data_IF_548533469292
#
_entry.id   IF_548533469292
#
_cell.length_a   1.000
_cell.length_b   1.000
_cell.length_c   1.000
_cell.angle_alpha   90.00
_cell.angle_beta   90.00
_cell.angle_gamma   90.00
#
_symmetry.space_group_name_H-M   'P 1'
#
loop_
_entity.id
_entity.type
_entity.pdbx_description
1 polymer ?
#
# COMPACT_ATOMS: atom_id res chain seq x y z
N UNK A 1 23.64 -43.40 -42.37
CA UNK A 1 22.29 -43.48 -43.43
C UNK A 1 21.16 -43.35 -42.96
N UNK A 2 19.95 -42.72 -43.80
CA UNK A 2 18.79 -42.36 -42.74
C UNK A 2 17.67 -43.17 -42.64
N UNK A 3 16.56 -42.75 -42.28
CA UNK A 3 15.34 -42.29 -42.70
C UNK A 3 15.06 -41.36 -41.14
N UNK A 4 14.34 -40.03 -41.32
CA UNK A 4 13.29 -39.42 -41.58
C UNK A 4 12.18 -39.51 -41.40
N UNK A 5 11.09 -38.67 -41.33
CA UNK A 5 10.84 -37.09 -41.05
C UNK A 5 9.64 -37.39 -40.55
N UNK A 6 9.17 -36.27 -39.61
CA UNK A 6 8.43 -34.39 -40.18
C UNK A 6 8.35 -33.77 -38.78
N UNK A 7 8.43 -31.79 -38.89
CA UNK A 7 8.34 -31.12 -39.90
C UNK A 7 6.76 -30.66 -40.30
N UNK A 8 5.74 -30.02 -39.38
CA UNK A 8 5.25 -29.06 -39.55
C UNK A 8 5.35 -28.31 -38.08
N UNK A 9 5.31 -26.93 -38.38
CA UNK A 9 4.46 -25.84 -38.69
C UNK A 9 3.06 -25.65 -38.21
N UNK A 10 2.54 -24.54 -37.42
CA UNK A 10 3.02 -23.28 -38.26
C UNK A 10 3.34 -21.94 -37.26
N UNK A 11 3.77 -20.88 -38.08
CA UNK A 11 3.67 -19.65 -37.43
C UNK A 11 2.59 -18.43 -37.67
N UNK A 12 2.29 -17.26 -37.46
CA UNK A 12 2.01 -16.42 -37.15
C UNK A 12 0.37 -15.88 -38.54
N UNK A 13 -0.15 -14.97 -37.47
CA UNK A 13 -1.25 -14.20 -38.64
C UNK A 13 -1.09 -12.61 -37.79
N UNK A 14 -1.10 -11.73 -38.08
CA UNK A 14 -1.20 -10.48 -37.33
C UNK A 14 -2.12 -9.52 -38.58
N UNK A 15 -1.98 -8.42 -37.85
CA UNK A 15 -2.63 -6.97 -38.07
C UNK A 15 -3.91 -6.52 -38.72
N UNK A 16 -4.47 -5.30 -38.03
CA UNK A 16 -5.23 -4.45 -38.36
C UNK A 16 -6.95 -4.99 -38.62
N UNK A 17 -7.73 -3.98 -38.80
CA UNK A 17 -7.69 -2.84 -38.51
C UNK A 17 -8.82 -2.01 -38.29
N UNK A 18 -8.99 -0.56 -37.55
CA UNK A 18 -9.84 0.39 -37.46
C UNK A 18 -11.20 0.48 -36.66
N UNK A 19 -11.50 1.29 -35.90
CA UNK A 19 -12.63 1.93 -35.31
C UNK A 19 -12.25 3.49 -35.16
N UNK A 20 -12.71 4.28 -35.12
CA UNK A 20 -12.69 5.93 -35.20
C UNK A 20 -14.14 6.40 -34.61
N UNK A 21 -14.02 7.26 -33.57
CA UNK A 21 -14.93 7.87 -33.46
C UNK A 21 -15.73 8.10 -32.20
N UNK A 22 -15.60 9.95 -31.32
CA UNK A 22 -15.96 10.44 -30.48
C UNK A 22 -15.21 10.65 -29.08
N UNK A 23 -14.63 11.27 -29.32
CA UNK A 23 -14.18 12.62 -28.70
C UNK A 23 -15.29 13.45 -28.42
N UNK A 24 -15.81 13.53 -27.03
CA UNK A 24 -17.17 14.51 -26.63
C UNK A 24 -16.48 15.25 -25.15
N UNK A 25 -16.06 16.15 -25.27
CA UNK A 25 -15.64 17.16 -24.27
C UNK A 25 -16.97 17.92 -23.89
N UNK A 26 -17.34 17.49 -22.28
CA UNK A 26 -18.45 18.17 -21.86
C UNK A 26 -17.93 19.73 -21.32
N UNK A 27 -17.57 20.97 -22.76
CA UNK A 27 -17.98 22.20 -21.49
C UNK A 27 -18.93 22.77 -21.31
N UNK A 28 -19.18 23.17 -19.60
CA UNK A 28 -20.19 23.35 -18.98
C UNK A 28 -20.85 24.87 -19.66
N UNK A 29 -21.98 25.04 -20.23
CA UNK A 29 -22.38 25.97 -20.27
C UNK A 29 -21.93 26.91 -19.59
N UNK A 30 -22.00 28.51 -19.65
CA UNK A 30 -22.29 29.82 -19.15
C UNK A 30 -23.56 30.21 -18.63
N UNK A 31 -23.42 30.60 -17.47
CA UNK A 31 -25.03 30.46 -16.78
C UNK A 31 -25.49 32.53 -17.03
N UNK A 32 -26.70 31.85 -16.36
CA UNK A 32 -27.50 33.28 -15.64
C UNK A 32 -27.63 32.85 -14.56
N UNK A 33 -27.98 33.90 -13.48
CA UNK A 33 -28.72 35.52 -13.62
C UNK A 33 -29.05 35.93 -12.62
N UNK A 34 -29.25 35.50 -11.18
CA UNK A 34 -30.30 36.14 -10.26
C UNK A 34 -29.56 36.50 -8.58
N UNK A 35 -29.70 37.98 -8.79
CA UNK A 35 -29.82 38.21 -7.36
C UNK A 35 -30.74 38.30 -6.47
N UNK A 36 -30.16 37.58 -4.95
CA UNK A 36 -30.85 37.82 -4.02
C UNK A 36 -30.26 39.22 -3.50
N UNK A 37 -31.40 40.07 -2.91
CA UNK A 37 -31.49 41.48 -2.08
C UNK A 37 -30.21 41.56 -0.61
N UNK A 38 -29.41 42.27 -0.32
CA UNK A 38 -28.40 41.81 0.90
C UNK A 38 -29.48 42.50 1.77
N UNK A 39 -29.87 42.12 2.55
CA UNK A 39 -30.55 42.63 3.90
C UNK A 39 -29.56 42.89 4.83
N UNK A 40 -28.85 43.90 5.29
CA UNK A 40 -27.50 44.67 6.42
C UNK A 40 -28.90 43.95 7.71
N UNK A 41 -28.94 43.33 9.05
CA UNK A 41 -29.02 43.43 9.92
C UNK A 41 -28.33 43.76 10.98
N UNK A 42 -28.10 44.62 12.11
CA UNK A 42 -27.11 45.39 13.23
C UNK A 42 -26.39 44.04 14.03
N UNK A 43 -25.50 44.06 14.52
CA UNK A 43 -24.59 42.93 15.28
C UNK A 43 -25.47 43.01 16.32
N UNK A 44 -25.83 41.38 17.07
CA UNK A 44 -25.99 41.47 18.66
C UNK A 44 -24.75 41.39 19.50
N UNK A 45 -24.24 41.66 20.02
CA UNK A 45 -23.17 41.23 21.27
C UNK A 45 -23.66 39.23 21.76
N UNK A 46 -22.71 38.79 21.32
CA UNK A 46 -22.91 37.44 21.48
C UNK A 46 -21.47 37.10 22.24
N UNK A 47 -21.24 37.21 23.70
CA UNK A 47 -20.30 36.41 24.72
C UNK A 47 -19.63 35.45 24.25
N UNK A 48 -18.49 35.10 24.39
CA UNK A 48 -18.16 33.28 23.46
C UNK A 48 -18.40 32.62 24.43
N UNK A 49 -19.51 31.63 24.35
CA UNK A 49 -19.87 30.57 24.64
C UNK A 49 -19.08 29.69 25.05
N UNK A 50 -18.27 29.10 26.31
CA UNK A 50 -16.81 27.94 25.97
C UNK A 50 -17.56 26.83 25.37
N UNK A 51 -16.61 26.23 24.45
CA UNK A 51 -16.55 25.31 23.73
C UNK A 51 -17.05 24.07 24.92
N UNK A 52 -17.83 23.39 24.36
CA UNK A 52 -18.67 22.04 25.20
C UNK A 52 -17.41 21.29 25.11
N UNK A 53 -16.77 20.73 26.37
CA UNK A 53 -16.03 19.68 26.42
C UNK A 53 -15.89 18.24 25.25
N UNK A 54 -14.92 17.41 24.48
CA UNK A 54 -15.57 16.79 23.72
C UNK A 54 -15.78 15.64 24.92
N UNK A 55 -17.06 15.03 24.76
CA UNK A 55 -17.19 13.69 25.25
C UNK A 55 -15.96 12.63 25.13
N UNK A 56 -16.20 11.81 25.71
CA UNK A 56 -14.63 10.97 25.63
C UNK A 56 -15.14 9.74 24.55
N UNK A 57 -14.40 9.67 23.80
CA UNK A 57 -14.58 8.86 22.34
C UNK A 57 -14.24 7.67 23.39
N UNK A 58 -15.50 6.63 22.34
CA UNK A 58 -15.45 5.41 23.23
C UNK A 58 -14.46 4.78 22.42
N UNK A 59 -13.15 4.15 23.74
CA UNK A 59 -12.07 3.63 23.09
C UNK A 59 -12.15 2.36 22.30
N UNK A 60 -11.74 2.04 21.30
CA UNK A 60 -11.16 1.28 20.08
C UNK A 60 -10.36 0.53 21.42
N UNK A 61 -10.98 -0.43 21.71
CA UNK A 61 -9.93 -2.00 22.01
C UNK A 61 -9.16 -2.50 20.92
N UNK A 62 -8.10 -2.28 20.72
CA UNK A 62 -7.05 -2.84 19.91
C UNK A 62 -6.75 -4.46 20.09
N UNK A 63 -7.33 -4.91 18.64
CA UNK A 63 -6.68 -6.98 18.31
C UNK A 63 -5.36 -6.89 19.00
N UNK A 64 -5.43 -8.06 19.44
CA UNK A 64 -3.84 -8.36 20.19
C UNK A 64 -2.73 -8.62 19.31
N UNK A 65 -1.77 -7.46 19.46
CA UNK A 65 -0.85 -7.45 18.69
C UNK A 65 0.09 -8.61 20.00
N UNK A 66 1.09 -9.50 18.77
CA UNK A 66 2.34 -10.44 19.07
C UNK A 66 2.99 -9.90 18.35
N UNK A 67 4.02 -9.38 19.39
CA UNK A 67 5.20 -8.78 19.08
C UNK A 67 6.68 -9.11 19.18
N UNK A 68 7.19 -9.74 18.65
CA UNK A 68 8.45 -10.57 17.56
C UNK A 68 9.47 -9.67 18.36
N UNK A 69 9.62 -8.60 18.90
CA UNK A 69 10.54 -7.59 19.26
C UNK A 69 11.67 -7.34 18.34
N UNK A 70 12.61 -6.46 18.05
CA UNK A 70 13.69 -6.51 17.36
C UNK A 70 14.95 -7.13 17.41
N UNK A 71 15.11 -8.19 16.29
CA UNK A 71 16.33 -8.99 16.17
C UNK A 71 18.12 -8.18 16.00
N UNK A 72 18.65 -8.87 16.89
CA UNK A 72 19.93 -8.08 16.81
C UNK A 72 20.57 -8.78 15.57
N UNK A 73 21.35 -7.67 14.79
CA UNK A 73 22.18 -7.86 13.89
C UNK A 73 23.60 -7.35 13.79
N UNK A 74 24.41 -8.73 13.41
CA UNK A 74 26.10 -8.69 13.78
C UNK A 74 26.36 -7.49 13.12
N UNK A 75 27.27 -6.29 13.56
CA UNK A 75 27.81 -5.24 12.87
C UNK A 75 28.49 -5.73 11.76
N UNK A 76 28.96 -6.89 11.46
CA UNK A 76 30.13 -7.34 10.55
C UNK A 76 28.91 -7.41 8.85
N UNK A 77 27.79 -7.94 9.31
CA UNK A 77 26.64 -7.52 8.20
C UNK A 77 26.47 -6.14 7.41
N UNK A 78 26.86 -4.88 8.64
CA UNK A 78 26.40 -3.73 8.61
C UNK A 78 27.55 -2.94 7.45
N UNK A 79 27.37 -1.71 6.73
CA UNK A 79 28.19 -1.16 5.91
C UNK A 79 27.50 0.30 5.93
N UNK A 80 28.45 1.55 6.33
CA UNK A 80 28.40 2.38 5.94
C UNK A 80 28.52 3.20 5.00
N UNK A 81 26.98 3.99 4.02
CA UNK A 81 27.72 4.32 3.01
C UNK A 81 28.56 5.36 2.80
N UNK A 82 29.10 6.10 2.07
CA UNK A 82 30.10 7.52 1.38
C UNK A 82 29.06 8.37 1.66
N UNK A 83 29.39 9.57 2.28
CA UNK A 83 28.69 10.37 3.02
C UNK A 83 27.64 10.79 1.42
N UNK A 84 28.01 11.39 0.44
CA UNK A 84 27.59 11.31 -0.60
C UNK A 84 26.34 10.46 -1.84
N UNK A 85 26.21 9.58 -0.88
CA UNK A 85 25.41 7.96 -0.92
C UNK A 85 24.17 8.22 -0.12
N UNK A 86 24.03 9.09 0.99
CA UNK A 86 23.23 9.16 1.94
C UNK A 86 21.90 8.35 1.82
N UNK A 87 21.60 9.69 0.81
CA UNK A 87 20.27 9.96 0.17
C UNK A 87 19.68 8.92 -1.01
N UNK A 88 20.60 7.82 -1.18
CA UNK A 88 20.01 6.56 -1.94
C UNK A 88 18.74 5.79 -1.35
N UNK A 89 18.15 5.63 -2.35
CA UNK A 89 17.25 4.10 -1.93
C UNK A 89 17.20 3.08 -2.51
N UNK A 90 17.89 1.96 -2.29
CA UNK A 90 18.21 0.82 -3.29
C UNK A 90 17.54 -0.56 -3.21
N UNK A 91 17.19 -1.42 -3.70
CA UNK A 91 16.78 -2.37 -3.84
C UNK A 91 16.83 -3.49 -2.96
N UNK A 92 16.16 -3.73 -1.82
CA UNK A 92 16.19 -4.79 -1.07
C UNK A 92 15.70 -6.10 -1.56
N UNK A 93 16.71 -7.43 -1.35
CA UNK A 93 16.84 -8.25 -1.79
C UNK A 93 17.19 -9.62 -1.00
N UNK A 94 16.78 -10.94 -1.03
CA UNK A 94 17.66 -12.14 -0.11
C UNK A 94 19.15 -12.50 -0.83
N UNK A 95 19.95 -12.62 -0.39
CA UNK A 95 20.84 -12.85 1.05
C UNK A 95 20.71 -11.53 1.24
N UNK A 96 19.83 -11.18 3.05
CA UNK A 96 20.25 -10.15 3.50
C UNK A 96 21.11 -9.04 3.51
N UNK A 97 22.47 -9.90 3.37
CA UNK A 97 23.72 -9.46 3.74
C UNK A 97 24.61 -9.07 2.38
N UNK A 98 25.65 -8.24 2.87
CA UNK A 98 25.78 -7.22 3.11
C UNK A 98 24.76 -6.13 3.23
N UNK A 99 24.23 -5.02 4.09
CA UNK A 99 23.57 -4.26 3.84
C UNK A 99 24.25 -2.54 4.45
N UNK A 100 23.80 -1.53 3.64
CA UNK A 100 24.09 -0.21 4.64
C UNK A 100 23.29 0.24 5.68
N UNK A 101 23.61 0.57 6.39
CA UNK A 101 23.18 0.88 8.08
C UNK A 101 22.41 1.84 8.09
N UNK A 102 22.07 2.75 7.38
CA UNK A 102 22.23 4.31 6.92
C UNK A 102 21.05 4.43 5.99
N UNK A 103 20.79 3.68 4.71
CA UNK A 103 20.63 3.84 3.57
C UNK A 103 18.98 3.44 3.83
N UNK A 104 17.69 4.01 2.69
CA UNK A 104 16.67 2.97 2.79
C UNK A 104 16.74 2.19 1.58
N UNK A 105 15.48 1.42 1.76
CA UNK A 105 15.62 0.31 0.97
C UNK A 105 14.00 0.15 0.29
N UNK A 106 13.99 0.13 -0.91
CA UNK A 106 12.36 -0.65 -1.57
C UNK A 106 12.67 -1.94 -1.05
N UNK A 107 11.54 -2.34 -0.62
CA UNK A 107 11.14 -4.15 -0.81
C UNK A 107 10.58 -4.86 -1.23
N UNK A 108 10.82 -5.68 -1.78
CA UNK A 108 9.77 -6.61 -2.67
C UNK A 108 9.02 -7.82 -2.16
N UNK A 109 7.96 -8.23 -2.50
CA UNK A 109 7.40 -9.14 -1.69
C UNK A 109 7.64 -10.98 -2.08
N UNK A 110 7.65 -10.55 -3.22
CA UNK A 110 8.02 -11.75 -4.49
C UNK A 110 9.83 -11.85 -3.62
N UNK A 111 10.89 -11.11 -3.51
CA UNK A 111 11.78 -11.73 -3.20
C UNK A 111 12.42 -12.18 -1.65
N UNK A 112 11.43 -11.31 -0.92
CA UNK A 112 11.46 -11.93 0.75
C UNK A 112 10.66 -13.40 0.65
N UNK A 113 9.49 -13.34 0.00
CA UNK A 113 8.68 -15.03 0.45
C UNK A 113 9.75 -15.88 0.47
N UNK A 114 10.85 -15.47 -1.25
CA UNK A 114 11.35 -16.72 -1.85
C UNK A 114 10.66 -17.31 -2.65
N UNK A 115 11.53 -18.23 -3.51
CA UNK A 115 10.57 -18.91 -4.85
C UNK A 115 9.65 -19.78 -4.06
N UNK A 116 8.83 -20.61 -5.05
CA UNK A 116 7.73 -21.12 -4.30
C UNK A 116 8.46 -22.83 -4.73
N UNK A 117 8.09 -23.93 -3.51
CA UNK A 117 8.50 -25.00 -3.96
C UNK A 117 7.84 -25.86 -5.67
N UNK A 118 7.82 -26.68 -5.61
CA UNK A 118 7.23 -27.38 -7.00
C UNK A 118 5.86 -27.69 -6.39
N UNK A 119 5.23 -27.57 -5.79
CA UNK A 119 3.34 -27.59 -5.25
C UNK A 119 3.39 -26.38 -5.35
N UNK A 120 3.93 -25.06 -5.29
CA UNK A 120 3.42 -23.59 -5.46
C UNK A 120 3.54 -23.20 -4.36
N UNK A 121 3.75 -23.30 -2.89
CA UNK A 121 3.50 -23.29 -1.72
C UNK A 121 4.94 -22.32 -1.66
N UNK A 122 4.92 -21.33 -0.83
CA UNK A 122 6.23 -20.44 -0.18
C UNK A 122 6.58 -21.14 0.92
N UNK A 123 7.70 -21.26 1.49
CA UNK A 123 8.06 -20.89 3.36
C UNK A 123 6.81 -20.04 4.53
N UNK A 124 6.71 -20.31 5.41
CA UNK A 124 5.77 -19.79 6.69
C UNK A 124 5.93 -18.47 6.62
N UNK A 125 4.86 -17.14 6.65
CA UNK A 125 4.36 -16.24 6.93
C UNK A 125 5.54 -15.77 8.18
N UNK A 126 5.84 -16.61 8.86
CA UNK A 126 6.96 -16.42 10.29
C UNK A 126 8.19 -16.56 9.65
N UNK A 127 8.85 -17.56 9.24
CA UNK A 127 10.07 -17.47 8.75
C UNK A 127 10.42 -16.27 7.79
N UNK A 128 9.36 -16.24 7.13
CA UNK A 128 9.54 -14.78 5.69
C UNK A 128 9.34 -13.74 6.50
N UNK A 129 8.55 -13.25 7.81
CA UNK A 129 8.73 -11.93 8.61
C UNK A 129 10.28 -11.93 9.43
N UNK A 130 10.56 -12.86 9.85
CA UNK A 130 11.55 -13.37 10.18
C UNK A 130 13.08 -12.62 9.91
N UNK A 131 13.25 -12.61 8.24
CA UNK A 131 14.08 -12.09 7.29
C UNK A 131 14.05 -10.60 7.08
N UNK A 132 12.07 -10.62 6.92
CA UNK A 132 11.99 -8.52 6.67
C UNK A 132 12.32 -8.13 8.01
N UNK A 133 12.37 -8.69 9.70
CA UNK A 133 12.53 -8.61 10.93
C UNK A 133 14.39 -7.50 10.90
N UNK A 134 15.04 -9.05 9.93
CA UNK A 134 16.63 -9.56 9.86
C UNK A 134 16.99 -7.75 9.11
N UNK A 135 16.48 -7.71 8.08
CA UNK A 135 16.20 -7.12 6.85
C UNK A 135 16.34 -5.39 7.36
N UNK A 136 15.25 -5.15 8.53
CA UNK A 136 14.93 -3.98 8.63
C UNK A 136 15.63 -3.35 9.38
N UNK A 137 16.35 -4.27 10.77
CA UNK A 137 16.56 -3.85 11.81
C UNK A 137 18.81 -3.67 11.49
N UNK A 138 19.21 -3.66 10.55
CA UNK A 138 20.10 -3.41 9.59
C UNK A 138 20.45 -2.03 8.87
N UNK A 139 19.10 -1.49 8.32
CA UNK A 139 19.08 -0.77 7.46
C UNK A 139 18.66 1.21 8.05
N UNK A 140 18.81 2.12 7.33
CA UNK A 140 18.36 3.32 7.88
C UNK A 140 16.67 3.30 7.72
N UNK A 141 15.92 2.71 6.81
CA UNK A 141 14.42 2.63 6.85
C UNK A 141 13.90 1.71 5.45
N UNK A 142 13.01 0.99 5.22
CA UNK A 142 12.20 -0.28 4.69
C UNK A 142 11.38 0.40 4.18
N UNK A 143 10.88 0.87 3.06
CA UNK A 143 9.88 0.65 2.24
C UNK A 143 9.06 -1.10 1.69
N UNK A 144 7.65 -0.91 2.17
CA UNK A 144 7.24 -2.42 1.99
C UNK A 144 5.46 -2.14 1.49
N UNK A 145 5.41 -2.87 0.53
CA UNK A 145 4.14 -2.96 0.01
C UNK A 145 2.92 -3.32 0.81
N UNK A 146 1.86 -2.64 1.09
CA UNK A 146 0.93 -3.78 2.62
C UNK A 146 -0.22 -2.45 2.18
N UNK A 147 -0.99 -3.40 0.56
CA UNK A 147 -2.28 -2.17 0.58
C UNK A 147 -2.86 -3.59 -0.19
N UNK A 148 -2.80 -4.30 -0.58
CA UNK A 148 -3.63 -5.49 -1.00
C UNK A 148 -3.78 -6.83 -0.75
N UNK A 149 -4.45 -7.45 -0.61
CA UNK A 149 -4.67 -8.71 -0.08
C UNK A 149 -3.62 -9.42 -0.24
N UNK A 150 -2.88 -9.60 -1.52
CA UNK A 150 -2.25 -10.92 -1.95
C UNK A 150 -0.87 -10.04 -2.31
N UNK A 151 -0.76 -8.49 -2.69
CA UNK A 151 0.44 -7.69 -3.17
C UNK A 151 1.26 -7.45 -1.35
N UNK A 152 0.32 -7.67 -0.43
CA UNK A 152 1.29 -7.64 0.68
C UNK A 152 2.16 -8.99 1.40
N UNK A 153 3.19 -8.83 2.85
CA UNK A 153 4.47 -10.19 2.69
C UNK A 153 3.55 -11.26 2.79
N UNK A 154 2.82 -11.86 3.63
CA UNK A 154 1.67 -13.16 3.89
C UNK A 154 1.21 -13.11 2.33
N UNK A 155 1.54 -14.54 2.00
CA UNK A 155 0.45 -14.80 0.84
C UNK A 155 -0.94 -16.02 1.07
N UNK A 156 -1.89 -15.18 1.24
CA UNK A 156 -3.09 -15.98 1.92
C UNK A 156 -3.97 -17.64 1.53
N UNK A 157 -2.89 -17.94 0.82
CA UNK A 157 -3.31 -19.49 0.59
C UNK A 157 -1.90 -20.28 -0.04
N UNK A 158 -0.86 -19.77 -0.35
CA UNK A 158 0.54 -20.38 -0.82
C UNK A 158 1.26 -20.39 0.38
N UNK A 159 1.06 -20.07 1.78
CA UNK A 159 1.84 -19.25 2.39
C UNK A 159 0.38 -19.79 4.07
N UNK A 160 1.20 -20.44 4.71
CA UNK A 160 0.22 -19.86 6.49
C UNK A 160 0.30 -18.76 6.59
N UNK A 161 -0.26 -17.94 7.12
CA UNK A 161 -0.48 -16.65 7.29
C UNK A 161 0.25 -16.20 8.50
N UNK A 162 0.97 -14.77 9.28
CA UNK A 162 1.59 -14.90 10.49
C UNK A 162 1.11 -13.31 10.77
N UNK A 163 0.55 -12.87 9.99
CA UNK A 163 -0.19 -11.43 10.48
C UNK A 163 -0.74 -10.65 9.14
N UNK A 164 -1.62 -11.53 8.61
CA UNK A 164 -2.69 -11.11 7.66
C UNK A 164 -3.51 -9.79 7.73
N UNK A 165 -3.46 -9.19 6.67
CA UNK A 165 -3.80 -7.24 6.74
C UNK A 165 -4.93 -7.36 5.92
N UNK A 166 -6.20 -7.19 6.09
CA UNK A 166 -7.37 -6.47 5.54
C UNK A 166 -6.76 -5.17 4.77
N UNK A 167 -6.58 -5.31 3.41
CA UNK A 167 -6.80 -4.15 2.19
C UNK A 167 -7.38 -3.14 3.18
N UNK A 168 -7.25 -1.66 2.86
CA UNK A 168 -8.00 -0.46 3.20
C UNK A 168 -9.97 -0.39 2.15
N UNK A 169 -9.22 -1.23 1.15
CA UNK A 169 -10.86 -1.39 0.51
C UNK A 169 -11.93 -1.99 1.87
N UNK A 170 -11.55 -2.81 2.30
CA UNK A 170 -12.53 -3.57 3.15
C UNK A 170 -13.04 -2.72 4.12
N UNK A 171 -11.92 -1.65 4.90
CA UNK A 171 -12.64 -0.30 5.64
C UNK A 171 -13.71 0.47 4.95
N UNK A 172 -12.87 0.50 3.90
CA UNK A 172 -13.94 1.47 2.98
C UNK A 172 -15.69 1.65 2.41
N UNK A 173 -15.62 0.23 2.25
CA UNK A 173 -16.60 -0.91 2.12
C UNK A 173 -17.45 -0.60 3.14
N UNK A 174 -16.93 -0.91 4.32
CA UNK A 174 -17.79 -1.24 5.59
C UNK A 174 -18.46 0.42 5.86
N UNK A 175 -17.39 1.11 5.53
CA UNK A 175 -17.71 2.79 6.42
C UNK A 175 -18.66 3.07 5.36
N UNK A 176 -18.59 2.93 3.89
CA UNK A 176 -19.54 3.16 3.00
C UNK A 176 -21.31 2.87 2.82
N UNK A 177 -20.83 1.50 3.35
CA UNK A 177 -22.75 0.24 4.57
C UNK A 177 -22.77 0.97 5.14
N UNK A 178 -22.42 1.50 6.21
CA UNK A 178 -22.44 2.19 8.07
C UNK A 178 -23.40 3.49 6.98
N UNK A 179 -22.38 4.55 6.38
CA UNK A 179 -23.04 5.51 6.17
C UNK A 179 -24.56 5.47 5.03
N UNK A 180 -24.43 4.42 4.59
CA UNK A 180 -25.59 4.30 3.21
C UNK A 180 -26.97 3.18 4.38
N UNK A 181 -27.02 3.16 5.75
CA UNK A 181 -27.38 2.68 6.86
C UNK A 181 -27.91 1.01 6.19
N UNK A 182 -27.02 0.20 5.55
CA UNK A 182 -26.81 -1.06 5.73
C UNK A 182 -26.21 -1.89 6.39
N UNK A 183 -26.91 -2.65 6.42
CA UNK A 183 -26.14 -3.65 7.25
C UNK A 183 -25.14 -4.59 6.72
N UNK A 184 -24.22 -4.70 7.95
CA UNK A 184 -22.84 -5.29 7.37
C UNK A 184 -23.17 -6.69 7.19
N UNK A 185 -22.43 -7.50 6.52
CA UNK A 185 -22.22 -9.13 7.26
C UNK A 185 -20.65 -9.77 6.70
N UNK A 186 -20.07 -10.57 7.83
CA UNK A 186 -19.17 -10.59 7.33
C UNK A 186 -18.81 -12.06 6.41
N UNK A 187 -17.76 -12.03 6.57
CA UNK A 187 -17.11 -13.69 5.11
C UNK A 187 -17.81 -14.43 6.61
N UNK A 188 -17.59 -15.80 5.59
CA UNK A 188 -17.92 -16.93 6.33
C UNK A 188 -16.32 -17.59 6.95
N UNK A 189 -17.11 -18.44 7.90
CA UNK A 189 -15.96 -18.82 9.02
C UNK A 189 -16.32 -19.89 9.51
N UNK A 190 -15.93 -21.51 9.74
CA UNK A 190 -15.81 -22.30 10.08
C UNK A 190 -14.79 -23.25 11.05
N UNK A 191 -14.74 -24.48 11.51
CA UNK A 191 -13.46 -25.28 12.13
C UNK A 191 -12.90 -25.28 10.69
N UNK A 192 -11.47 -26.11 10.73
CA UNK A 192 -10.82 -25.88 9.44
C UNK A 192 -10.79 -27.28 9.21
N UNK A 193 -11.50 -28.10 9.66
CA UNK A 193 -11.61 -29.49 9.39
C UNK A 193 -13.11 -29.57 9.25
N UNK A 194 -14.23 -29.18 8.80
CA UNK A 194 -15.10 -29.11 8.78
C UNK A 194 -15.76 -28.75 7.23
N UNK A 195 -15.59 -29.94 6.12
CA UNK A 195 -16.01 -29.55 5.16
C UNK A 195 -17.28 -29.22 4.36
N UNK A 196 -17.72 -29.25 4.96
CA UNK A 196 -19.37 -29.37 4.94
C UNK A 196 -19.39 -27.81 5.37
N UNK A 197 -18.99 -27.55 6.09
CA UNK A 197 -19.52 -25.81 6.60
C UNK A 197 -19.11 -24.90 5.90
N UNK A 198 -17.08 -25.37 4.82
CA UNK A 198 -16.70 -24.61 4.27
C UNK A 198 -17.43 -24.45 2.62
N UNK A 199 -18.51 -25.90 2.22
CA UNK A 199 -18.71 -25.90 1.04
C UNK A 199 -20.11 -24.31 0.98
N UNK A 200 -19.21 -24.02 -0.45
CA UNK A 200 -20.77 -23.08 -1.32
C UNK A 200 -20.35 -22.75 -2.20
N UNK A 201 -21.28 -22.13 -3.29
CA UNK A 201 -20.97 -21.84 -4.87
C UNK A 201 -21.37 -20.49 -5.44
N UNK A 202 -21.96 -20.10 -4.13
CA UNK A 202 -22.17 -18.04 -4.42
C UNK A 202 -20.65 -17.67 -3.84
N UNK A 203 -20.23 -16.94 -4.11
CA UNK A 203 -19.09 -16.12 -3.83
C UNK A 203 -19.22 -14.55 -3.20
N UNK A 204 -20.25 -13.84 -3.21
CA UNK A 204 -21.17 -12.57 -2.62
C UNK A 204 -21.70 -13.03 -1.19
N UNK A 205 -22.18 -14.03 -1.10
CA UNK A 205 -22.39 -14.67 0.24
C UNK A 205 -21.74 -15.24 0.70
N UNK A 206 -20.51 -15.44 1.00
CA UNK A 206 -19.42 -16.36 1.54
C UNK A 206 -18.08 -15.10 1.97
N UNK A 207 -18.13 -13.76 1.34
CA UNK A 207 -17.61 -12.46 1.61
C UNK A 207 -18.56 -11.30 2.22
N UNK A 208 -20.01 -11.95 2.14
CA UNK A 208 -20.73 -11.15 2.84
C UNK A 208 -20.61 -9.52 2.36
N UNK A 209 -20.34 -8.34 2.91
CA UNK A 209 -20.54 -7.33 2.59
C UNK A 209 -18.96 -7.07 1.63
N UNK A 210 -18.42 -7.22 1.89
CA UNK A 210 -16.84 -7.25 1.71
C UNK A 210 -15.98 -7.59 0.57
N UNK A 211 -15.35 -7.12 -0.08
CA UNK A 211 -14.22 -7.18 -1.74
C UNK A 211 -14.14 -8.97 -1.36
N UNK A 212 -15.03 -9.34 -2.62
CA UNK A 212 -14.62 -10.55 -2.51
C UNK A 212 -13.64 -11.18 -3.31
N UNK A 213 -12.55 -12.43 -3.00
CA UNK A 213 -11.52 -13.38 -4.09
C UNK A 213 -11.92 -14.53 -4.48
N UNK A 214 -11.56 -14.40 -5.66
CA UNK A 214 -12.40 -16.17 -6.59
C UNK A 214 -10.94 -17.21 -5.94
N UNK A 215 -10.01 -16.52 -5.73
CA UNK A 215 -8.66 -17.88 -5.33
C UNK A 215 -8.92 -18.09 -3.95
N UNK A 216 -9.34 -17.50 -2.94
CA UNK A 216 -9.50 -17.47 -1.45
C UNK A 216 -10.89 -18.44 -1.61
N UNK A 217 -11.72 -17.72 -2.14
CA UNK A 217 -12.81 -18.45 -2.51
C UNK A 217 -12.52 -20.26 -2.79
N UNK A 218 -11.95 -20.34 -4.11
CA UNK A 218 -11.83 -21.71 -4.66
C UNK A 218 -10.93 -22.62 -3.76
N UNK A 219 -9.88 -21.72 -3.14
CA UNK A 219 -8.84 -23.04 -1.91
C UNK A 219 -9.82 -22.77 -0.72
N UNK A 220 -10.62 -21.88 -0.38
CA UNK A 220 -11.14 -22.57 0.99
C UNK A 220 -12.47 -23.60 0.72
N UNK A 221 -13.36 -23.19 -0.09
CA UNK A 221 -14.22 -24.45 -0.31
C UNK A 221 -13.78 -25.53 -0.74
N UNK A 222 -12.77 -26.12 -1.10
CA UNK A 222 -12.15 -27.46 -1.60
C UNK A 222 -12.34 -27.99 -0.62
N UNK A 223 -12.89 -29.97 -0.76
CA UNK A 223 -12.69 -30.63 0.63
C UNK A 223 -11.37 -31.34 0.58
N UNK A 224 -11.08 -31.03 1.89
CA UNK A 224 -9.98 -31.53 2.26
C UNK A 224 -10.26 -33.49 2.26
N UNK A 225 -10.81 -33.97 2.38
CA UNK A 225 -10.98 -35.45 2.41
C UNK A 225 -11.09 -35.51 0.36
N UNK A 226 -9.44 -36.44 0.41
CA UNK A 226 -8.95 -36.84 -1.04
C UNK A 226 -7.93 -35.92 -1.66
N UNK A 227 -7.56 -34.65 -0.78
CA UNK A 227 -6.65 -33.83 -1.22
C UNK A 227 -5.10 -34.54 -0.86
N UNK A 228 -4.30 -34.18 -1.63
CA UNK A 228 -3.13 -34.16 -1.41
C UNK A 228 -2.39 -33.42 -0.67
N UNK A 229 -0.90 -33.53 -0.05
CA UNK A 229 -0.45 -32.47 1.07
C UNK A 229 -0.07 -31.29 0.71
N UNK A 230 0.10 -30.72 -0.49
CA UNK A 230 -0.17 -29.37 -1.21
C UNK A 230 -1.35 -28.80 -0.71
N UNK A 231 -2.14 -29.38 -1.81
CA UNK A 231 -3.66 -29.14 -1.86
C UNK A 231 -4.24 -29.30 -0.59
N UNK A 232 -3.89 -29.93 0.46
CA UNK A 232 -4.08 -30.13 2.18
C UNK A 232 -4.09 -28.35 2.50
N UNK A 233 -2.44 -28.45 2.27
CA UNK A 233 -1.83 -27.07 3.27
C UNK A 233 -2.31 -25.61 2.24
N UNK A 234 -2.76 -25.85 0.95
CA UNK A 234 -3.65 -24.51 0.32
C UNK A 234 -5.24 -24.33 0.70
N UNK A 235 -5.42 -25.66 1.13
CA UNK A 235 -7.15 -25.06 1.65
C UNK A 235 -6.66 -24.47 3.15
N UNK A 236 -6.11 -25.55 4.06
CA UNK A 236 -6.16 -24.69 5.61
C UNK A 236 -5.62 -23.36 5.74
N UNK A 237 -4.69 -22.99 4.50
CA UNK A 237 -4.00 -21.57 4.59
C UNK A 237 -5.25 -20.81 4.05
N UNK A 238 -6.22 -21.39 2.78
CA UNK A 238 -6.85 -20.40 3.31
C UNK A 238 -8.44 -20.75 3.96
N UNK A 239 -8.64 -21.11 4.62
CA UNK A 239 -9.91 -21.45 5.51
C UNK A 239 -8.96 -20.19 6.96
N UNK A 240 -7.81 -20.39 6.94
CA UNK A 240 -7.28 -19.20 8.02
C UNK A 240 -6.97 -18.36 7.61
N UNK A 241 -6.74 -17.89 6.60
CA UNK A 241 -7.46 -16.65 5.93
C UNK A 241 -8.76 -16.00 6.25
N UNK A 242 -9.20 -16.85 5.71
CA UNK A 242 -11.04 -16.41 5.45
C UNK A 242 -11.26 -16.37 7.28
N UNK A 243 -10.65 -17.02 8.42
CA UNK A 243 -10.90 -16.59 9.47
C UNK A 243 -10.15 -15.68 10.01
N UNK A 244 -8.92 -14.80 9.97
CA UNK A 244 -8.80 -13.90 9.78
C UNK A 244 -9.37 -12.67 9.64
N UNK A 245 -9.38 -12.75 8.39
CA UNK A 245 -10.46 -11.43 7.62
C UNK A 245 -12.27 -11.64 8.59
N UNK A 246 -12.34 -12.61 8.57
CA UNK A 246 -13.37 -12.71 9.60
C UNK A 246 -13.64 -11.80 10.57
N UNK A 247 -12.83 -12.40 11.80
CA UNK A 247 -12.61 -11.78 12.82
C UNK A 247 -12.47 -9.75 12.84
N UNK A 248 -11.61 -9.50 11.70
CA UNK A 248 -11.27 -7.74 11.40
C UNK A 248 -12.77 -7.14 11.13
N UNK A 249 -13.62 -8.17 10.14
CA UNK A 249 -14.73 -7.85 9.83
C UNK A 249 -15.98 -7.91 10.69
N UNK A 250 -15.96 -9.05 11.81
CA UNK A 250 -16.73 -8.57 12.97
C UNK A 250 -16.69 -7.94 14.00
N UNK A 251 -15.28 -7.21 13.96
CA UNK A 251 -14.77 -6.28 14.71
C UNK A 251 -15.47 -4.74 14.24
N UNK A 252 -15.24 -4.69 13.01
CA UNK A 252 -16.11 -3.81 12.13
C UNK A 252 -17.57 -3.49 12.04
N UNK A 253 -18.64 -4.66 11.98
CA UNK A 253 -19.76 -4.76 12.60
C UNK A 253 -20.09 -4.39 13.61
N UNK A 254 -19.49 -4.69 14.79
CA UNK A 254 -19.77 -4.16 16.34
C UNK A 254 -19.34 -2.76 16.28
N UNK A 255 -18.75 -2.27 15.70
CA UNK A 255 -18.73 -0.90 15.36
C UNK A 255 -19.45 -0.04 14.52
N UNK A 256 -19.98 -0.33 13.59
CA UNK A 256 -21.55 0.34 13.10
C UNK A 256 -22.52 0.58 13.43
N UNK A 257 -22.87 0.43 14.86
CA UNK A 257 -24.02 1.17 15.48
C UNK A 257 -23.48 2.49 16.31
N UNK A 258 -22.05 2.64 16.26
CA UNK A 258 -21.50 3.83 16.35
C UNK A 258 -21.05 5.31 15.56
N UNK A 259 -21.00 4.86 14.37
CA UNK A 259 -21.30 5.12 12.94
C UNK A 259 -19.89 4.99 11.84
N UNK A 260 -19.81 5.82 11.02
CA UNK A 260 -18.73 5.39 9.98
C UNK A 260 -17.30 5.44 10.64
N UNK A 261 -16.90 6.54 11.38
CA UNK A 261 -15.84 7.04 11.76
C UNK A 261 -15.44 5.50 12.72
N UNK A 262 -16.59 5.09 13.20
CA UNK A 262 -16.22 4.38 14.60
C UNK A 262 -15.75 2.97 14.00
N UNK A 263 -16.35 2.85 12.65
CA UNK A 263 -16.28 1.54 11.76
C UNK A 263 -14.67 1.77 11.59
N UNK A 264 -14.65 3.23 10.55
CA UNK A 264 -12.85 3.22 10.14
C UNK A 264 -11.87 3.28 10.96
N UNK A 265 -12.15 3.48 12.24
CA UNK A 265 -11.11 3.37 13.53
C UNK A 265 -10.46 2.22 14.05
N UNK A 266 -11.68 1.47 13.72
CA UNK A 266 -11.58 0.13 14.33
C UNK A 266 -10.77 -0.67 12.83
N UNK A 267 -10.78 -0.66 11.86
CA UNK A 267 -10.46 -1.13 10.51
C UNK A 267 -8.79 -0.60 10.31
N UNK A 268 -8.74 0.63 11.16
CA UNK A 268 -7.42 1.00 10.65
C UNK A 268 -6.88 0.72 11.77
N UNK A 269 -7.12 0.21 13.20
CA UNK A 269 -6.32 -0.27 13.71
C UNK A 269 -5.99 -2.16 14.10
N UNK A 270 -7.26 -2.57 12.93
CA UNK A 270 -6.57 -4.04 12.63
C UNK A 270 -5.61 -3.71 11.64
N UNK A 271 -5.40 -2.86 10.84
CA UNK A 271 -4.56 -2.57 9.78
C UNK A 271 -3.14 -2.44 10.91
N UNK A 272 -2.96 -1.58 11.97
CA UNK A 272 -2.08 -1.09 12.16
C UNK A 272 -1.33 -2.37 13.02
N UNK A 273 -2.25 -3.43 14.08
CA UNK A 273 -2.08 -4.33 15.09
C UNK A 273 -1.14 -5.26 13.55
N UNK A 274 -1.75 -5.93 12.83
CA UNK A 274 -1.01 -6.53 11.46
C UNK A 274 0.44 -6.05 11.33
N UNK A 275 0.51 -4.86 11.14
CA UNK A 275 2.04 -4.63 10.52
C UNK A 275 2.47 -4.01 12.15
N UNK A 276 2.41 -4.30 13.15
CA UNK A 276 3.10 -4.43 14.42
C UNK A 276 3.36 -5.94 14.88
N UNK A 277 2.42 -6.59 14.48
CA UNK A 277 2.45 -8.14 14.70
C UNK A 277 3.65 -8.55 13.63
N UNK A 278 3.68 -8.46 12.08
CA UNK A 278 4.60 -8.84 11.65
C UNK A 278 5.83 -8.63 11.51
N UNK A 279 5.81 -7.02 11.43
CA UNK A 279 7.61 -6.42 11.91
C UNK A 279 7.46 -6.29 13.17
N UNK A 280 7.14 -6.13 14.16
CA UNK A 280 7.57 -6.12 15.54
C UNK A 280 7.22 -4.52 15.81
N UNK A 281 6.55 -3.85 17.04
CA UNK A 281 6.68 -2.51 17.41
C UNK A 281 7.84 -1.33 17.37
N UNK A 282 8.87 -1.79 18.07
CA UNK A 282 10.26 -1.04 17.69
C UNK A 282 10.63 -0.57 15.89
N UNK A 283 10.60 -1.60 15.00
CA UNK A 283 10.76 -2.18 14.06
C UNK A 283 10.10 -1.37 12.79
N UNK A 284 8.32 -1.50 13.36
CA UNK A 284 6.95 -0.53 12.54
C UNK A 284 7.43 0.76 12.93
N UNK A 285 7.50 1.50 13.98
CA UNK A 285 7.99 2.67 14.71
C UNK A 285 9.26 3.27 13.73
N UNK A 286 10.18 2.69 13.60
CA UNK A 286 11.46 3.45 13.21
C UNK A 286 12.18 2.91 12.15
N UNK A 287 11.54 2.05 11.31
CA UNK A 287 12.12 1.45 10.49
C UNK A 287 11.45 0.99 8.94
N UNK A 288 10.18 0.34 9.31
CA UNK A 288 8.95 0.36 8.51
C UNK A 288 8.59 1.03 7.38
N UNK A 289 8.06 1.77 6.55
CA UNK A 289 7.34 2.61 5.64
C UNK A 289 6.40 1.32 5.02
N UNK A 290 5.06 1.53 5.33
CA UNK A 290 4.23 0.63 4.45
C UNK A 290 3.95 1.41 3.51
N UNK A 291 3.76 1.23 2.51
CA UNK A 291 3.29 2.43 0.89
C UNK A 291 1.85 1.47 0.22
N UNK A 292 1.23 2.63 0.34
CA UNK A 292 -0.31 2.61 -0.59
C UNK A 292 -0.27 2.98 -1.43
N UNK A 293 -0.83 2.66 -2.83
CA UNK A 293 -1.69 3.20 -3.96
C UNK A 293 -2.90 3.77 -3.45
N UNK A 294 -2.32 5.37 -3.65
CA UNK A 294 -3.68 6.31 -3.63
C UNK A 294 -4.74 6.26 -4.96
N UNK A 295 -3.90 6.50 -6.09
CA UNK A 295 -4.69 6.23 -7.39
C UNK A 295 -4.21 5.14 -7.78
N UNK A 296 -4.44 4.11 -7.94
CA UNK A 296 -4.49 2.89 -8.42
C UNK A 296 -5.14 2.99 -10.18
N UNK A 297 -4.20 2.45 -11.24
CA UNK A 297 -4.86 2.71 -12.83
C UNK A 297 -5.89 1.21 -12.45
N UNK A 298 -6.12 0.58 -13.81
CA UNK A 298 -7.32 0.18 -13.92
C UNK A 298 -6.99 -1.24 -13.53
N UNK A 299 -5.36 -2.17 -14.20
CA UNK A 299 -5.29 -3.15 -13.67
C UNK A 299 -4.83 -3.06 -12.25
N UNK A 300 -4.50 -2.26 -11.06
CA UNK A 300 -3.76 -2.03 -9.65
C UNK A 300 -5.18 -2.23 -9.19
N UNK A 301 -6.56 -1.54 -9.63
CA UNK A 301 -7.97 -2.09 -9.24
C UNK A 301 -8.47 -3.40 -9.10
N UNK A 302 -8.44 -3.63 -10.39
CA UNK A 302 -9.01 -4.73 -10.80
C UNK A 302 -8.23 -5.90 -10.34
N UNK A 303 -7.16 -5.96 -10.67
CA UNK A 303 -6.22 -7.48 -10.80
C UNK A 303 -5.49 -7.80 -9.43
N UNK A 304 -5.08 -6.69 -8.70
CA UNK A 304 -4.24 -6.57 -7.79
C UNK A 304 -5.20 -6.20 -6.47
N UNK A 305 -5.86 -5.40 -6.78
CA UNK A 305 -6.97 -5.05 -5.41
C UNK A 305 -6.65 -3.93 -4.81
N UNK A 306 -5.68 -2.98 -5.53
CA UNK A 306 -5.15 -1.63 -4.10
C UNK A 306 -6.09 -1.02 -4.04
N UNK A 307 -5.34 0.24 -3.03
CA UNK A 307 -5.58 1.38 -2.71
C UNK A 307 -7.68 1.47 -1.82
N UNK A 308 -8.07 2.44 -2.09
CA UNK A 308 -9.68 2.36 -1.35
C UNK A 308 -9.98 2.24 -2.12
N UNK A 309 -10.60 1.84 -3.13
CA UNK A 309 -11.29 1.32 -3.71
C UNK A 309 -11.65 -0.01 -4.06
N UNK A 310 -13.09 -0.15 -4.43
CA UNK A 310 -13.47 -1.47 -5.52
C UNK A 310 -13.41 -1.65 -6.74
N UNK A 311 -12.89 -2.42 -7.87
CA UNK A 311 -13.43 -2.57 -9.05
C UNK A 311 -14.91 -2.97 -9.15
N UNK A 312 -15.26 -2.08 -10.23
CA UNK A 312 -16.90 -2.51 -10.46
C UNK A 312 -17.83 -1.58 -9.43
N UNK A 313 -17.44 -1.49 -8.10
CA UNK A 313 -18.47 -0.76 -7.08
C UNK A 313 -17.87 0.49 -7.06
N UNK A 314 -19.01 1.58 -7.09
CA UNK A 314 -18.86 2.96 -6.79
C UNK A 314 -19.21 2.86 -5.57
N UNK A 315 -18.39 3.77 -4.51
CA UNK A 315 -18.43 4.04 -3.31
C UNK A 315 -18.41 5.61 -3.25
N UNK A 316 -19.08 6.11 -2.32
CA UNK A 316 -19.71 7.03 -2.03
C UNK A 316 -17.87 7.51 -1.49
N UNK A 317 -18.00 9.53 -2.16
CA UNK A 317 -16.40 10.10 -2.29
C UNK A 317 -16.32 10.51 -0.52
N UNK A 318 -17.11 10.39 0.27
CA UNK A 318 -16.94 10.73 1.99
C UNK A 318 -16.44 9.28 2.31
N UNK A 319 -17.12 8.09 2.34
CA UNK A 319 -16.52 7.20 2.55
C UNK A 319 -15.20 6.95 2.28
N UNK A 320 -14.58 6.69 1.24
CA UNK A 320 -13.21 7.36 0.55
C UNK A 320 -12.33 8.22 1.33
N UNK A 321 -12.88 9.51 1.77
CA UNK A 321 -12.35 10.66 2.55
C UNK A 321 -12.22 9.92 4.34
N UNK A 322 -13.32 9.48 4.98
CA UNK A 322 -13.42 9.13 6.06
C UNK A 322 -12.16 7.82 6.19
N UNK A 323 -11.89 6.86 4.99
CA UNK A 323 -11.11 5.93 5.12
C UNK A 323 -9.70 6.40 5.22
N UNK A 324 -9.32 7.20 4.20
CA UNK A 324 -8.48 7.51 4.04
C UNK A 324 -7.43 8.92 4.93
N UNK A 325 -8.44 9.29 5.73
CA UNK A 325 -7.89 10.05 7.31
C UNK A 325 -7.49 9.48 8.19
N UNK A 326 -8.42 8.33 8.64
CA UNK A 326 -8.65 7.59 9.58
C UNK A 326 -7.37 6.29 9.44
N UNK A 327 -7.29 5.79 8.35
CA UNK A 327 -6.57 4.61 8.05
C UNK A 327 -4.40 5.05 8.30
N UNK A 328 -4.75 5.95 7.02
CA UNK A 328 -3.53 6.70 6.72
C UNK A 328 -2.75 7.78 8.26
N UNK A 329 -3.45 8.48 9.20
CA UNK A 329 -3.26 9.07 10.23
C UNK A 329 -3.47 8.12 11.05
N UNK A 330 -3.89 6.66 11.13
CA UNK A 330 -3.71 5.72 12.03
C UNK A 330 -2.22 5.23 11.99
N UNK A 331 -2.38 5.32 10.71
CA UNK A 331 -0.54 4.38 10.48
C UNK A 331 0.47 5.58 10.25
N UNK A 332 0.11 6.86 10.53
CA UNK A 332 1.34 8.06 11.11
C UNK A 332 1.59 8.15 12.80
N UNK A 333 0.22 7.74 13.55
CA UNK A 333 0.70 6.87 14.62
C UNK A 333 1.79 6.38 14.88
N UNK A 334 2.10 5.09 14.21
CA UNK A 334 2.80 4.17 14.61
C UNK A 334 4.36 3.71 13.82
N UNK A 335 4.78 5.46 12.99
CA UNK A 335 5.73 5.17 12.35
C UNK A 335 5.75 5.65 10.84
N UNK A 336 6.55 6.02 10.29
CA UNK A 336 6.59 6.70 8.77
C UNK A 336 5.69 5.72 7.88
N UNK A 337 4.91 7.05 6.70
CA UNK A 337 4.34 6.23 5.96
C UNK A 337 4.51 6.54 4.34
N UNK A 338 3.84 5.84 3.33
CA UNK A 338 4.12 5.78 2.21
C UNK A 338 2.89 6.01 0.96
N UNK A 339 2.96 6.94 -0.01
CA UNK A 339 1.90 6.96 -0.66
C UNK A 339 2.36 7.40 -2.26
N UNK A 340 1.88 6.26 -3.46
CA UNK A 340 2.00 6.67 -4.84
C UNK A 340 0.59 7.13 -5.34
N UNK A 341 1.21 7.36 -6.93
CA UNK A 341 0.37 7.24 -7.58
C UNK A 341 0.45 8.88 -7.93
N UNK A 342 1.04 9.78 -7.87
CA UNK A 342 0.53 11.51 -8.10
C UNK A 342 1.38 11.50 -9.68
N UNK A 343 1.28 12.19 -10.44
CA UNK A 343 1.51 12.58 -11.74
C UNK A 343 1.74 14.22 -11.82
N UNK A 344 3.13 14.58 -11.95
CA UNK A 344 3.71 15.66 -11.40
C UNK A 344 3.40 17.05 -12.87
N UNK A 345 2.94 16.09 -13.69
CA UNK A 345 2.47 16.92 -15.40
C UNK A 345 1.18 17.97 -15.14
N UNK A 346 0.22 16.67 -14.39
CA UNK A 346 -1.34 17.46 -13.82
C UNK A 346 -0.91 18.55 -12.74
N UNK A 347 -1.32 19.78 -13.41
CA UNK A 347 -1.79 20.45 -11.88
C UNK A 347 -2.69 19.80 -10.96
N UNK A 348 -3.88 18.98 -11.82
CA UNK A 348 -5.21 18.54 -10.51
C UNK A 348 -4.33 17.55 -9.63
N UNK A 349 -3.38 16.51 -10.13
CA UNK A 349 -2.26 16.05 -8.94
C UNK A 349 -1.47 16.37 -7.97
N UNK A 350 -1.10 17.86 -8.63
CA UNK A 350 -0.66 18.59 -7.25
C UNK A 350 -1.52 18.88 -6.51
N UNK A 351 -2.55 19.33 -6.82
CA UNK A 351 -3.81 20.08 -6.14
C UNK A 351 -4.43 18.58 -4.99
N UNK A 352 -4.64 17.67 -5.39
CA UNK A 352 -4.81 16.67 -4.93
C UNK A 352 -3.82 15.51 -3.77
N UNK A 353 -2.72 16.19 -4.10
CA UNK A 353 -1.59 15.68 -3.63
C UNK A 353 -1.36 16.90 -2.30
N UNK A 354 -1.50 17.68 -2.69
CA UNK A 354 -1.42 18.81 -1.78
C UNK A 354 -2.43 18.58 -0.44
N UNK A 355 -3.72 18.75 -1.08
CA UNK A 355 -4.86 18.29 -0.28
C UNK A 355 -5.01 17.04 0.67
N UNK A 356 -4.13 16.14 0.53
CA UNK A 356 -3.58 14.98 1.29
C UNK A 356 -2.81 15.21 2.28
N UNK A 357 -1.29 16.13 1.90
CA UNK A 357 -0.70 16.44 2.92
C UNK A 357 -1.14 17.73 3.91
N UNK A 358 -2.16 18.29 3.62
CA UNK A 358 -3.14 19.05 4.22
C UNK A 358 -3.75 18.40 5.23
N UNK A 359 -4.06 17.52 5.01
CA UNK A 359 -5.22 16.23 5.41
C UNK A 359 -4.36 15.73 6.91
N UNK A 360 -3.53 14.92 6.80
CA UNK A 360 -2.08 13.88 7.09
C UNK A 360 -1.39 14.75 8.10
N UNK A 361 -0.40 15.48 7.48
CA UNK A 361 0.52 16.60 7.95
C UNK A 361 0.41 17.68 7.86
N UNK A 362 -1.39 18.26 8.53
CA UNK A 362 -0.84 20.22 8.49
C UNK A 362 -0.22 20.38 9.53
N UNK A 363 0.39 22.06 8.89
CA UNK A 363 1.08 22.78 9.27
C UNK A 363 1.57 22.89 10.94
N UNK A 364 2.23 22.44 11.06
CA UNK A 364 2.91 22.73 12.54
C UNK A 364 2.32 21.07 13.52
N UNK A 365 1.45 20.42 12.76
CA UNK A 365 1.62 18.73 13.38
C UNK A 365 3.02 18.30 13.41
N UNK A 366 2.91 17.24 14.67
CA UNK A 366 4.08 16.35 15.00
C UNK A 366 3.94 15.00 14.58
N UNK A 367 5.29 14.07 14.47
CA UNK A 367 4.75 12.74 14.31
C UNK A 367 5.74 12.45 12.87
N UNK A 368 5.55 11.27 12.38
CA UNK A 368 6.76 10.50 11.19
C UNK A 368 6.18 11.09 10.17
N UNK A 369 7.14 10.81 9.56
CA UNK A 369 7.28 11.53 7.78
C UNK A 369 6.00 10.48 6.76
N UNK A 370 5.82 11.56 6.05
CA UNK A 370 4.92 10.76 4.82
C UNK A 370 5.61 11.07 3.81
N UNK A 371 5.95 9.87 3.18
CA UNK A 371 6.79 9.64 1.67
C UNK A 371 5.97 9.83 0.93
N UNK A 372 6.05 10.90 -0.19
CA UNK A 372 5.02 11.48 -1.36
C UNK A 372 5.51 10.63 -2.97
N UNK A 373 5.49 9.42 -2.90
CA UNK A 373 5.64 8.97 -4.36
C UNK A 373 5.41 9.54 -5.47
N UNK A 374 5.93 10.49 -6.71
CA UNK A 374 5.87 11.77 -7.45
C UNK A 374 6.62 10.52 -8.80
N UNK A 375 5.65 11.07 -10.16
CA UNK A 375 6.32 10.65 -11.07
C UNK A 375 6.18 11.69 -12.45
N UNK A 376 6.59 12.04 -13.67
CA UNK A 376 6.65 12.38 -14.93
C UNK A 376 5.60 12.10 -15.64
N UNK A 377 4.71 11.16 -15.29
CA UNK A 377 4.32 9.71 -16.40
C UNK A 377 4.44 8.46 -15.66
N UNK A 378 3.60 7.90 -15.98
CA UNK A 378 4.04 6.44 -15.70
C UNK A 378 3.20 4.92 -16.40
N UNK A 379 3.79 4.37 -16.95
CA UNK A 379 2.67 3.27 -17.05
C UNK A 379 2.08 2.02 -16.09
N UNK A 380 2.71 2.80 -14.81
CA UNK A 380 2.24 1.89 -13.76
C UNK A 380 3.23 0.24 -13.58
N UNK A 381 4.44 0.33 -14.36
CA UNK A 381 4.76 -0.93 -14.33
C UNK A 381 6.14 -0.52 -14.44
N UNK A 382 6.56 0.40 -13.81
CA UNK A 382 7.80 0.90 -13.36
C UNK A 382 8.87 1.54 -14.55
N UNK A 383 7.85 2.00 -15.37
CA UNK A 383 8.39 2.58 -16.44
C UNK A 383 7.77 4.17 -16.70
N UNK A 384 8.13 5.16 -17.49
CA UNK A 384 8.01 6.51 -17.85
C UNK A 384 9.20 7.66 -17.50
N UNK A 385 8.33 9.02 -17.29
CA UNK A 385 9.68 10.21 -17.20
C UNK A 385 9.25 10.15 -15.43
N UNK A 386 10.84 10.62 -15.12
CA UNK A 386 11.02 11.17 -13.61
C UNK A 386 10.04 12.49 -13.44
N UNK A 387 9.86 12.73 -12.13
CA UNK A 387 8.98 13.60 -11.24
C UNK A 387 10.29 14.83 -11.24
N UNK A 388 11.60 14.91 -11.67
CA UNK A 388 12.73 15.85 -11.45
C UNK A 388 12.37 17.14 -12.52
N UNK A 389 11.71 17.10 -13.38
CA UNK A 389 11.53 18.86 -13.76
C UNK A 389 10.64 19.69 -13.12
N UNK A 390 9.65 18.80 -12.77
CA UNK A 390 8.44 19.48 -11.88
C UNK A 390 8.70 19.22 -10.57
N UNK A 391 9.88 18.84 -9.26
CA UNK A 391 9.54 19.24 -8.08
C UNK A 391 10.01 20.37 -7.26
N UNK A 392 10.52 21.17 -8.05
CA UNK A 392 11.25 22.22 -7.67
C UNK A 392 9.82 23.38 -7.41
N UNK A 393 8.67 23.36 -8.48
CA UNK A 393 7.99 24.20 -8.65
C UNK A 393 6.76 23.52 -7.96
N UNK A 394 6.44 22.16 -7.64
CA UNK A 394 6.10 21.24 -6.20
C UNK A 394 6.00 21.26 -4.92
N UNK A 395 7.17 21.46 -4.35
CA UNK A 395 8.33 22.20 -3.42
C UNK A 395 7.74 23.19 -2.84
N UNK A 396 7.78 24.66 -3.80
CA UNK A 396 7.11 25.89 -3.90
C UNK A 396 5.88 25.76 -3.43
N UNK A 397 5.01 25.00 -4.15
CA UNK A 397 3.49 25.12 -3.85
C UNK A 397 3.01 24.26 -2.43
N UNK A 398 3.95 23.05 -2.19
CA UNK A 398 4.11 22.53 -0.68
C UNK A 398 4.53 23.46 0.43
N UNK A 399 5.49 24.24 -0.01
CA UNK A 399 5.87 25.46 1.02
C UNK A 399 4.67 26.28 0.95
N UNK A 400 4.03 26.89 0.16
CA UNK A 400 3.08 27.75 0.48
C UNK A 400 1.46 27.43 0.92
N UNK A 401 1.33 25.78 0.77
CA UNK A 401 0.26 24.95 1.66
C UNK A 401 -0.02 24.81 2.98
N UNK A 402 -1.36 24.77 3.79
CA UNK A 402 -1.07 24.28 5.36
C UNK A 402 -0.33 23.18 5.60
N UNK A 403 1.03 22.84 5.14
CA UNK A 403 1.69 21.35 5.06
C UNK A 403 2.98 21.65 5.92
N UNK A 404 2.96 21.03 7.04
CA UNK A 404 4.29 20.79 7.21
C UNK A 404 5.41 20.01 6.86
N UNK A 405 6.24 20.92 6.52
CA UNK A 405 6.81 21.33 5.17
C UNK A 405 7.95 19.89 5.35
N UNK A 406 8.63 19.88 7.07
CA UNK A 406 9.46 18.85 7.54
C UNK A 406 8.68 17.31 7.57
N UNK A 407 8.09 17.48 7.49
CA UNK A 407 6.98 15.80 7.46
C UNK A 407 7.27 14.81 6.27
N UNK A 408 7.30 15.90 5.36
CA UNK A 408 7.02 15.57 3.79
C UNK A 408 8.45 15.09 3.58
N UNK A 409 8.21 13.97 2.93
CA UNK A 409 9.49 13.55 1.59
C UNK A 409 8.99 13.15 0.74
N UNK A 410 9.51 13.78 -0.33
CA UNK A 410 9.30 13.60 -2.15
C UNK A 410 10.35 12.41 -2.16
N UNK A 411 9.59 11.42 -3.04
CA UNK A 411 10.73 10.59 -4.02
C UNK A 411 9.61 10.17 -5.23
N UNK A 412 10.88 10.90 -6.12
CA UNK A 412 10.90 10.48 -7.86
C UNK A 412 10.77 9.60 -8.42
N UNK A 413 9.85 8.86 -9.02
CA UNK A 413 9.72 7.62 -9.96
C UNK A 413 9.83 7.61 -11.26
N UNK A 414 9.86 7.07 -12.42
CA UNK A 414 10.42 5.14 -12.09
C UNK A 414 11.98 5.56 -11.67
N UNK A 415 12.35 4.52 -10.66
CA UNK A 415 13.70 4.64 -9.96
C UNK A 415 14.51 4.48 -11.71
N UNK A 416 15.80 5.30 -10.88
CA UNK A 416 17.50 5.02 -12.21
C UNK A 416 17.99 3.68 -12.26
N UNK A 417 18.26 3.62 -13.34
CA UNK A 417 18.78 2.06 -13.62
C UNK A 417 19.96 2.34 -13.91
N UNK A 418 21.33 2.66 -13.74
CA UNK A 418 22.67 2.49 -13.69
C UNK A 418 23.70 1.33 -14.23
N UNK A 419 22.81 1.09 -14.86
CA UNK A 419 23.87 -0.49 -15.69
C UNK A 419 24.18 0.20 -17.11
N UNK A 420 25.17 -1.15 -17.34
CA UNK A 420 26.60 -1.02 -18.17
C UNK A 420 27.57 -0.48 -17.97
N UNK A 421 28.28 0.13 -19.10
CA UNK A 421 29.23 0.16 -18.79
C UNK A 421 29.57 1.35 -18.10
N UNK A 422 28.43 2.63 -18.41
CA UNK A 422 28.10 3.23 -18.04
C UNK A 422 27.66 4.08 -16.80
N UNK A 423 27.55 3.50 -16.06
CA UNK A 423 26.63 2.73 -14.72
C UNK A 423 27.15 3.44 -13.50
N UNK A 424 28.63 3.76 -13.74
CA UNK A 424 28.89 4.58 -12.54
C UNK A 424 29.16 6.16 -12.82
N UNK A 425 28.81 6.46 -14.19
CA UNK A 425 28.88 8.15 -14.18
C UNK A 425 27.23 8.15 -14.35
N UNK A 426 26.23 7.29 -14.39
CA UNK A 426 24.83 7.64 -14.52
C UNK A 426 24.53 7.37 -13.27
N UNK A 427 24.88 6.88 -12.36
CA UNK A 427 24.63 6.76 -10.90
C UNK A 427 25.27 8.45 -10.66
N UNK A 428 26.79 8.43 -10.39
CA UNK A 428 27.00 9.85 -10.21
C UNK A 428 26.31 11.29 -10.31
N UNK A 429 25.92 11.17 -12.27
CA UNK A 429 25.24 12.54 -12.40
C UNK A 429 23.68 12.52 -11.51
N UNK A 430 23.22 11.22 -11.25
CA UNK A 430 21.83 11.12 -10.67
C UNK A 430 21.72 11.58 -9.59
N UNK A 431 23.17 11.01 -8.58
CA UNK A 431 23.17 11.31 -7.36
C UNK A 431 23.73 12.94 -6.70
N UNK A 432 23.93 13.37 -7.69
CA UNK A 432 24.36 14.99 -7.67
C UNK A 432 23.14 15.38 -8.12
N UNK A 433 22.31 15.29 -9.28
CA UNK A 433 21.28 15.92 -9.45
C UNK A 433 19.84 15.92 -8.09
N UNK A 434 19.82 14.90 -7.64
CA UNK A 434 19.44 14.53 -6.53
C UNK A 434 19.22 15.36 -5.34
N UNK A 435 20.60 15.62 -5.00
CA UNK A 435 20.81 15.79 -3.90
C UNK A 435 20.91 17.48 -4.35
N UNK A 436 20.96 17.91 -4.89
CA UNK A 436 20.54 19.43 -5.29
C UNK A 436 18.79 19.99 -5.54
N UNK A 437 18.38 18.81 -5.49
CA UNK A 437 16.76 19.00 -5.37
C UNK A 437 16.34 18.67 -3.90
N UNK A 438 17.14 18.20 -3.05
CA UNK A 438 16.85 18.26 -1.25
C UNK A 438 16.32 16.94 -1.13
N UNK A 439 15.99 15.85 -2.51
CA UNK A 439 15.36 14.56 -2.55
C UNK A 439 16.00 12.99 -2.11
N UNK A 440 15.38 12.16 -1.71
CA UNK A 440 16.37 11.04 -1.82
C UNK A 440 15.97 10.06 -3.74
N UNK A 441 17.27 9.37 -3.69
CA UNK A 441 17.70 9.05 -5.33
C UNK A 441 16.97 7.57 -5.23
N UNK A 442 16.14 6.91 -5.89
CA UNK A 442 15.82 5.74 -5.57
C UNK A 442 16.13 4.92 -7.26
N UNK A 443 17.09 3.80 -6.71
CA UNK A 443 18.12 3.20 -7.96
C UNK A 443 17.37 1.95 -8.10
N UNK A 444 17.61 1.30 -9.00
CA UNK A 444 17.12 0.10 -9.22
C UNK A 444 18.66 -0.81 -8.72
N UNK A 445 19.44 -0.68 -7.68
CA UNK A 445 20.84 -1.62 -7.60
C UNK A 445 20.58 -2.58 -6.08
N UNK A 446 20.91 -3.39 -6.10
CA UNK A 446 21.14 -4.10 -4.47
C UNK A 446 22.24 -3.56 -3.92
N UNK A 447 22.38 -3.94 -2.70
CA UNK A 447 24.01 -3.76 -2.29
C UNK A 447 25.25 -3.96 -2.68
N UNK A 448 25.37 -5.03 -3.14
CA UNK A 448 26.14 -5.64 -3.92
C UNK A 448 26.89 -4.66 -4.90
N UNK A 449 25.77 -4.46 -6.03
CA UNK A 449 26.21 -3.99 -7.51
C UNK A 449 26.72 -2.12 -6.82
N UNK A 450 25.73 -1.51 -5.62
CA UNK A 450 26.11 -0.06 -5.22
C UNK A 450 27.54 -0.31 -5.26
N UNK A 451 27.91 -0.82 -4.02
CA UNK A 451 29.32 -1.34 -3.77
C UNK A 451 30.56 -1.49 -4.56
N UNK A 452 29.99 -2.08 -5.78
CA UNK A 452 30.80 -2.22 -7.14
C UNK A 452 30.93 -0.91 -7.90
N UNK A 453 29.94 -0.24 -7.80
CA UNK A 453 29.98 1.17 -8.44
C UNK A 453 30.91 1.80 -7.96
N UNK A 454 30.71 1.96 -6.31
CA UNK A 454 31.53 2.95 -5.61
C UNK A 454 32.81 2.58 -4.96
N UNK A 455 33.39 1.15 -5.32
CA UNK A 455 34.67 0.67 -5.15
C UNK A 455 35.22 2.09 -6.47
N UNK A 456 36.96 2.14 -5.70
CA UNK A 456 37.43 3.06 -6.64
C UNK A 456 38.39 2.14 -7.97
#
# INVERSE_FOLDING_TARGET
MPVSSSRHRSRSIAWLAILLGACTSVTPPAGEGVKPTTTVASPTDQTPTAAATPTPEAQVEPPPVDDPGTPTVDPSERLDAPARYEHLLLRAALPIRPRYADLVYEGNNKHFRGDADAAGLFRSGDETAVDWRRFAAGVGGLVVLRDSLFSQQDHPVAQRPRALMISPSWVTVAVAETLASRPLTAPRTAPLDDDAAWAGTNIDAYFGSFPVSERLFGDATRPLVGADASARIQIENARVSMQMLAAAAQAMIAAAPRGAEAVAQVGAEWIAASDRSYFGVELRRDKIIPIFVENPNEHELRDEGKGLGVWGRELAPEALAITRRVVYGRRLLDGPLAVERYDLRFETEHQRAIALLEELVPRGSSGHQLWLWVNGGTDGHGKGDPAVPYIADFQAKISAANVEVSRVVLLSKPSVRPWGADGKQILEVETDRYAQLGIPLSVQLRTEQLRSLIAD
#
